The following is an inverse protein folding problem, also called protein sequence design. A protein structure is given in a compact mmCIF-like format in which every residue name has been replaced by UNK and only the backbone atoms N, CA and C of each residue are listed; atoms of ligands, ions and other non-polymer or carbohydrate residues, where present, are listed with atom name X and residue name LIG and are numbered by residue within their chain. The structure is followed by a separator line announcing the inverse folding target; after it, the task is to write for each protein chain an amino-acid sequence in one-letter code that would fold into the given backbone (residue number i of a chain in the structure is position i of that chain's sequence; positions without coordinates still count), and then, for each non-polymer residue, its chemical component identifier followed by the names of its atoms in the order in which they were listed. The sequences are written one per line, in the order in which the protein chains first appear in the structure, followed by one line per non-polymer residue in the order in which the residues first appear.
data_IF_060715718807
#
_entry.id   IF_060715718807
#
_cell.length_a   1.000
_cell.length_b   1.000
_cell.length_c   1.000
_cell.angle_alpha   90.00
_cell.angle_beta   90.00
_cell.angle_gamma   90.00
#
_symmetry.space_group_name_H-M   'P 1'
#
loop_
_entity.id
_entity.type
_entity.pdbx_description
1 polymer ?
#
# COMPACT_ATOMS: atom_id res chain seq x y z
N UNK A 1 -39.33 0.04 -45.74
CA UNK A 1 -39.27 1.45 -44.57
C UNK A 1 -40.12 1.11 -43.47
N UNK A 2 -40.76 -0.28 -43.30
CA UNK A 2 -41.92 -0.78 -42.27
C UNK A 2 -41.47 -1.37 -41.31
N UNK A 3 -39.99 -2.06 -41.37
CA UNK A 3 -39.88 -3.27 -40.53
C UNK A 3 -39.16 -2.54 -39.56
N UNK A 4 -38.02 -1.99 -39.67
CA UNK A 4 -37.17 -0.77 -38.82
C UNK A 4 -37.62 0.18 -37.45
N UNK A 5 -38.93 0.11 -38.02
CA UNK A 5 -39.36 1.20 -36.64
C UNK A 5 -40.24 0.14 -35.71
N UNK A 6 -40.34 -0.76 -36.41
CA UNK A 6 -41.07 -1.81 -34.99
C UNK A 6 -39.57 -2.52 -34.22
N UNK A 7 -38.13 -2.94 -34.75
CA UNK A 7 -37.41 -3.21 -33.70
C UNK A 7 -37.02 -2.03 -32.85
N UNK A 8 -36.52 -1.05 -33.56
CA UNK A 8 -36.22 0.09 -32.94
C UNK A 8 -37.40 0.53 -31.12
N UNK A 9 -38.53 0.40 -31.34
CA UNK A 9 -39.28 0.61 -30.59
C UNK A 9 -38.95 -0.35 -28.75
N UNK A 10 -38.88 -2.09 -29.12
CA UNK A 10 -38.50 -2.82 -28.13
C UNK A 10 -36.86 -2.88 -27.47
N UNK A 11 -36.08 -1.92 -28.01
CA UNK A 11 -34.89 -1.76 -27.57
C UNK A 11 -34.87 -0.53 -26.11
N UNK A 12 -35.57 0.47 -26.45
CA UNK A 12 -35.70 1.60 -25.23
C UNK A 12 -36.42 1.06 -24.23
N UNK A 13 -37.15 -0.29 -24.29
CA UNK A 13 -38.11 -0.33 -23.10
C UNK A 13 -36.63 -1.29 -21.71
N UNK A 14 -35.61 -1.39 -21.58
CA UNK A 14 -34.90 -1.80 -20.75
C UNK A 14 -34.02 -0.93 -19.54
N UNK A 15 -34.28 0.30 -20.29
CA UNK A 15 -33.39 1.07 -19.27
C UNK A 15 -34.03 1.65 -18.08
N UNK A 16 -35.04 1.28 -17.68
CA UNK A 16 -35.72 1.49 -16.68
C UNK A 16 -36.27 1.25 -15.65
N UNK A 17 -35.25 0.30 -15.28
CA UNK A 17 -35.00 -1.18 -14.65
C UNK A 17 -34.39 -1.25 -13.17
N UNK A 18 -34.03 0.05 -12.49
CA UNK A 18 -32.91 -0.08 -11.42
C UNK A 18 -33.60 0.13 -9.71
N UNK A 19 -32.81 -0.47 -9.22
CA UNK A 19 -32.89 -0.24 -7.62
C UNK A 19 -33.86 0.42 -6.98
N UNK A 20 -34.93 -0.34 -6.28
CA UNK A 20 -35.41 0.27 -4.59
C UNK A 20 -34.39 0.21 -3.58
N UNK A 21 -34.24 1.32 -3.16
CA UNK A 21 -33.69 1.56 -1.78
C UNK A 21 -34.43 1.02 -0.47
N UNK A 22 -33.95 0.05 -0.50
CA UNK A 22 -34.11 -0.60 1.48
C UNK A 22 -33.25 0.41 2.24
N UNK A 23 -34.23 0.77 2.61
CA UNK A 23 -33.75 1.97 4.32
C UNK A 23 -33.30 1.07 5.03
N UNK A 24 -32.68 0.89 5.88
CA UNK A 24 -31.90 0.28 7.39
C UNK A 24 -32.05 1.50 8.36
N UNK A 25 -33.29 1.02 9.10
CA UNK A 25 -33.41 1.58 10.48
C UNK A 25 -32.33 2.08 11.49
N UNK A 26 -31.45 2.85 11.50
CA UNK A 26 -30.34 2.73 12.78
C UNK A 26 -30.65 3.23 13.96
N UNK A 27 -31.65 2.42 15.18
CA UNK A 27 -31.33 2.24 16.42
C UNK A 27 -30.64 3.47 17.00
N UNK A 28 -30.46 4.30 17.71
CA UNK A 28 -30.02 5.17 18.18
C UNK A 28 -29.74 4.55 19.50
N UNK A 29 -28.55 4.31 20.11
CA UNK A 29 -28.45 4.04 21.44
C UNK A 29 -26.93 4.88 21.89
N UNK A 30 -26.93 5.25 22.94
CA UNK A 30 -26.06 6.06 23.90
C UNK A 30 -24.70 5.05 24.39
N UNK A 31 -23.80 5.56 24.64
CA UNK A 31 -23.73 6.48 25.83
C UNK A 31 -22.23 7.51 25.31
N UNK A 32 -22.60 8.80 26.09
CA UNK A 32 -20.90 9.52 26.63
C UNK A 32 -20.26 8.81 27.30
N UNK A 33 -19.04 9.33 27.96
CA UNK A 33 -18.28 10.22 28.45
C UNK A 33 -16.32 9.86 28.70
N UNK A 34 -16.01 10.43 27.74
CA UNK A 34 -15.18 11.23 28.04
C UNK A 34 -14.10 11.39 29.57
N UNK A 35 -13.18 11.19 29.43
CA UNK A 35 -11.84 11.62 30.29
C UNK A 35 -10.81 12.46 29.93
N UNK A 36 -10.16 13.09 30.77
CA UNK A 36 -9.44 14.37 29.97
C UNK A 36 -8.25 14.60 31.35
N UNK A 37 -6.85 14.86 31.93
CA UNK A 37 -5.98 15.91 32.23
C UNK A 37 -4.64 15.63 32.21
N UNK A 38 -3.92 16.78 32.46
CA UNK A 38 -2.32 16.25 32.42
C UNK A 38 -2.02 15.78 33.59
N UNK A 39 -0.10 16.03 33.66
CA UNK A 39 0.82 16.07 33.35
C UNK A 39 2.11 15.47 33.55
N UNK A 40 3.39 15.61 33.43
CA UNK A 40 4.56 16.80 33.40
C UNK A 40 5.75 15.93 33.36
N UNK A 41 6.40 17.13 32.04
CA UNK A 41 7.97 16.59 32.44
C UNK A 41 8.94 15.38 32.43
N UNK A 42 10.40 15.56 31.36
CA UNK A 42 11.38 16.26 31.23
C UNK A 42 12.94 15.53 31.73
N UNK A 43 14.03 15.70 30.74
CA UNK A 43 15.31 15.62 31.22
C UNK A 43 15.26 14.20 30.28
N UNK A 44 16.52 13.58 29.10
CA UNK A 44 17.80 14.55 28.85
C UNK A 44 19.47 14.16 29.50
N UNK A 45 19.54 12.91 29.09
CA UNK A 45 20.95 11.92 29.22
C UNK A 45 20.93 11.08 28.06
N UNK A 46 22.10 11.19 26.86
CA UNK A 46 23.19 12.03 26.28
C UNK A 46 24.45 11.10 26.74
N UNK A 47 25.29 10.53 25.55
CA UNK A 47 26.13 9.76 25.11
C UNK A 47 26.49 8.21 25.40
N UNK A 48 27.17 7.57 25.47
CA UNK A 48 28.07 8.23 23.77
C UNK A 48 28.56 6.26 23.72
N UNK A 49 29.88 6.07 23.18
CA UNK A 49 30.74 5.01 22.89
C UNK A 49 30.01 3.98 22.51
N UNK A 50 30.38 3.03 21.51
CA UNK A 50 31.94 3.61 20.63
C UNK A 50 32.33 1.92 20.65
N UNK A 51 32.51 0.82 20.12
CA UNK A 51 32.94 -0.55 20.12
C UNK A 51 32.95 -1.04 18.63
N UNK A 52 33.85 -0.58 17.96
CA UNK A 52 34.63 -0.94 16.67
C UNK A 52 35.04 -2.21 16.25
N UNK A 53 34.33 -3.42 16.51
CA UNK A 53 34.88 -4.40 16.94
C UNK A 53 34.87 -4.92 14.98
N UNK A 54 36.49 -5.08 14.65
CA UNK A 54 36.87 -5.72 13.44
C UNK A 54 36.61 -7.17 13.18
N UNK A 55 35.96 -7.07 12.27
CA UNK A 55 35.42 -8.91 11.67
C UNK A 55 35.57 -8.12 9.83
N UNK A 56 37.05 -7.78 9.79
CA UNK A 56 37.82 -8.95 9.34
C UNK A 56 37.61 -9.78 7.98
N UNK A 57 37.90 -9.76 7.46
CA UNK A 57 37.53 -10.01 5.77
C UNK A 57 37.96 -11.68 5.44
N UNK A 58 36.68 -12.06 5.09
CA UNK A 58 37.02 -13.38 4.70
C UNK A 58 36.25 -13.47 3.07
N UNK A 59 37.05 -13.03 2.59
CA UNK A 59 37.33 -13.25 0.89
C UNK A 59 37.34 -14.63 0.15
N UNK A 60 36.47 -15.61 0.81
CA UNK A 60 36.32 -16.66 -0.02
C UNK A 60 35.13 -16.44 -1.10
N UNK A 61 35.87 -15.94 -2.59
CA UNK A 61 35.23 -15.79 -3.65
C UNK A 61 33.70 -16.12 -3.83
N UNK A 62 33.09 -15.42 -3.68
CA UNK A 62 31.51 -15.71 -3.75
C UNK A 62 31.13 -15.72 -5.21
N UNK A 63 30.65 -16.58 -5.63
CA UNK A 63 29.61 -17.07 -6.96
C UNK A 63 28.96 -16.16 -7.19
N UNK A 64 28.77 -15.74 -8.61
CA UNK A 64 27.90 -14.28 -8.57
C UNK A 64 25.97 -14.77 -8.42
N UNK A 65 25.87 -16.19 -8.05
CA UNK A 65 24.33 -16.60 -8.50
C UNK A 65 24.03 -16.04 -6.39
N UNK A 66 25.04 -16.47 -5.43
CA UNK A 66 24.88 -16.18 -4.23
C UNK A 66 25.10 -14.52 -3.87
N UNK A 67 25.85 -14.21 -4.90
CA UNK A 67 25.93 -12.92 -4.61
C UNK A 67 24.55 -11.64 -4.94
N UNK A 68 24.04 -12.18 -5.73
CA UNK A 68 23.15 -11.75 -6.39
C UNK A 68 21.83 -12.11 -5.67
N UNK A 69 21.96 -13.10 -4.79
CA UNK A 69 21.22 -13.97 -3.90
C UNK A 69 21.17 -12.81 -2.52
N UNK A 70 22.48 -12.54 -2.03
CA UNK A 70 22.76 -11.64 -0.90
C UNK A 70 22.18 -10.04 -1.08
N UNK A 71 22.45 -9.66 -2.28
CA UNK A 71 21.69 -8.16 -2.84
C UNK A 71 20.38 -8.27 -3.32
N UNK A 72 19.26 -9.43 -3.05
CA UNK A 72 18.13 -9.22 -3.65
C UNK A 72 17.27 -9.56 -1.90
N UNK A 73 17.93 -10.22 -1.06
CA UNK A 73 18.05 -10.22 0.68
C UNK A 73 17.95 -8.94 1.12
N UNK A 74 19.20 -8.43 0.49
CA UNK A 74 19.88 -6.73 1.62
C UNK A 74 19.03 -5.41 0.97
N UNK A 75 18.13 -5.79 -0.36
CA UNK A 75 16.68 -4.89 -1.14
C UNK A 75 15.54 -5.08 -0.32
N UNK A 76 14.95 -6.72 0.17
CA UNK A 76 13.59 -6.93 0.94
C UNK A 76 13.63 -6.73 2.47
N UNK A 77 14.87 -6.76 3.02
CA UNK A 77 15.28 -6.25 3.68
C UNK A 77 15.25 -4.87 4.40
N UNK A 78 15.20 -4.33 3.25
CA UNK A 78 15.01 -2.81 3.36
C UNK A 78 13.96 -2.44 3.19
N UNK A 79 12.91 -2.96 2.13
CA UNK A 79 12.05 -2.09 1.40
C UNK A 79 10.54 -1.77 2.40
N UNK A 80 9.54 -1.01 2.52
CA UNK A 80 8.49 -0.86 3.47
C UNK A 80 7.35 -1.46 3.03
N UNK A 81 6.59 -1.26 4.24
CA UNK A 81 5.27 -1.57 4.22
C UNK A 81 4.65 -0.24 3.99
N UNK A 82 3.61 0.10 2.81
CA UNK A 82 3.14 1.09 2.59
C UNK A 82 1.81 1.09 3.14
N UNK A 83 1.27 1.58 4.53
CA UNK A 83 -0.29 1.25 5.34
C UNK A 83 -1.28 2.62 4.77
N UNK A 84 -2.49 1.93 4.39
CA UNK A 84 -3.59 2.24 4.17
C UNK A 84 -4.59 2.80 5.04
N UNK A 85 -5.28 3.90 5.33
CA UNK A 85 -6.58 3.85 6.34
C UNK A 85 -7.74 2.30 5.86
N UNK A 86 -8.29 2.00 6.71
CA UNK A 86 -9.75 1.63 6.38
C UNK A 86 -10.78 2.23 5.00
N UNK A 87 -11.01 1.47 3.98
CA UNK A 87 -12.10 1.87 2.90
C UNK A 87 -11.02 3.14 2.19
N UNK A 88 -9.67 2.96 1.88
CA UNK A 88 -9.32 4.01 1.53
C UNK A 88 -7.59 4.13 0.83
N UNK A 89 -7.60 4.43 -0.22
CA UNK A 89 -6.20 4.30 -1.58
C UNK A 89 -5.45 5.70 -1.89
N UNK A 90 -5.40 6.69 -0.93
CA UNK A 90 -5.09 7.24 -0.30
C UNK A 90 -3.49 7.22 0.30
N UNK A 91 -2.44 7.50 -0.13
CA UNK A 91 -1.41 7.70 0.60
C UNK A 91 -1.69 8.77 1.74
N UNK A 92 -1.09 8.08 3.18
CA UNK A 92 -1.44 9.08 4.17
C UNK A 92 0.35 9.77 4.37
N UNK A 93 0.15 10.87 5.17
CA UNK A 93 1.09 11.40 5.25
C UNK A 93 2.41 11.01 5.85
N UNK A 94 2.46 10.14 6.91
CA UNK A 94 3.36 9.69 7.39
C UNK A 94 3.66 8.16 6.72
N UNK A 95 3.44 7.89 5.56
CA UNK A 95 3.76 7.15 4.64
C UNK A 95 3.93 7.52 3.43
N UNK A 96 4.50 8.76 2.87
CA UNK A 96 5.28 9.66 1.93
C UNK A 96 6.57 8.95 1.83
N UNK A 97 7.35 9.45 2.98
CA UNK A 97 8.76 9.25 3.37
C UNK A 97 8.78 7.42 3.06
N UNK A 98 7.92 6.78 3.62
CA UNK A 98 8.20 5.04 2.93
C UNK A 98 8.33 4.79 1.40
N UNK A 99 7.25 5.57 1.04
CA UNK A 99 7.07 5.60 -0.76
C UNK A 99 8.28 6.24 -0.81
N UNK A 100 8.68 7.69 -1.03
CA UNK A 100 10.13 8.01 -1.19
C UNK A 100 11.40 7.32 -0.77
N UNK A 101 11.29 6.23 0.52
CA UNK A 101 12.78 5.81 0.52
C UNK A 101 12.93 4.57 -0.22
N UNK A 102 11.67 3.91 -0.68
CA UNK A 102 11.73 3.01 -1.31
C UNK A 102 11.48 2.97 -2.96
N UNK A 103 11.04 4.02 -3.47
CA UNK A 103 11.51 4.91 -4.76
C UNK A 103 13.11 4.88 -4.57
N UNK A 104 13.61 5.28 -3.54
CA UNK A 104 15.16 5.41 -4.07
C UNK A 104 15.31 4.19 -3.88
N UNK A 105 15.10 2.91 -3.35
CA UNK A 105 15.61 1.67 -2.95
C UNK A 105 15.41 1.24 -4.67
N UNK A 106 14.56 1.37 -5.07
CA UNK A 106 14.17 0.40 -6.15
C UNK A 106 14.91 0.92 -7.49
N UNK A 107 14.86 1.99 -7.32
CA UNK A 107 15.88 2.90 -8.57
C UNK A 107 17.27 3.12 -8.56
N UNK A 108 17.80 1.96 -7.12
CA UNK A 108 19.52 2.10 -6.71
C UNK A 108 19.94 1.18 -7.82
N UNK A 109 21.22 1.41 -8.38
CA UNK A 109 21.58 0.72 -8.93
C UNK A 109 21.93 -1.00 -9.10
N UNK A 110 22.12 -1.17 -7.84
CA UNK A 110 21.81 -2.84 -7.26
C UNK A 110 20.38 -3.48 -7.72
N UNK A 111 19.35 -2.61 -7.16
CA UNK A 111 18.19 -3.00 -7.64
C UNK A 111 17.74 -3.15 -9.57
N UNK A 112 18.80 -2.37 -10.00
CA UNK A 112 18.41 -1.82 -11.35
C UNK A 112 18.18 -3.62 -11.98
N UNK A 113 19.00 -4.60 -11.43
CA UNK A 113 19.40 -6.14 -11.83
C UNK A 113 18.17 -6.87 -11.60
N UNK A 114 17.17 -6.30 -10.50
CA UNK A 114 15.97 -7.25 -10.55
C UNK A 114 15.17 -7.03 -10.94
N UNK A 115 13.85 -7.70 -11.45
CA UNK A 115 12.87 -7.28 -11.96
C UNK A 115 11.33 -7.12 -10.58
N UNK A 116 11.05 -6.18 -9.90
CA UNK A 116 10.50 -5.98 -9.18
C UNK A 116 8.91 -5.75 -9.49
N UNK A 117 8.03 -6.50 -8.05
CA UNK A 117 6.82 -7.02 -8.42
C UNK A 117 5.91 -5.83 -7.02
N UNK A 118 5.36 -5.60 -7.37
CA UNK A 118 4.47 -4.96 -6.34
C UNK A 118 3.14 -5.23 -6.17
N UNK A 119 2.16 -5.44 -4.82
CA UNK A 119 0.83 -6.29 -4.89
C UNK A 119 0.14 -5.73 -3.60
N UNK A 120 -0.80 -5.29 -4.13
CA UNK A 120 -1.62 -4.59 -2.78
C UNK A 120 -2.63 -5.49 -2.13
N UNK A 121 -2.56 -5.58 -0.74
CA UNK A 121 -2.92 -6.30 -0.10
C UNK A 121 -4.23 -5.83 1.00
N UNK A 122 -5.22 -6.64 1.41
CA UNK A 122 -6.31 -5.59 2.08
C UNK A 122 -6.90 -7.08 3.55
N UNK A 123 -7.30 -6.18 4.19
CA UNK A 123 -7.95 -7.53 5.48
C UNK A 123 -8.68 -8.35 5.12
N UNK A 124 -9.36 -9.33 5.76
CA UNK A 124 -10.44 -10.12 5.76
C UNK A 124 -11.76 -9.60 6.13
N UNK A 125 -11.96 -8.57 5.69
CA UNK A 125 -13.36 -8.32 6.08
C UNK A 125 -14.08 -7.82 4.78
N UNK A 126 -15.44 -7.95 4.25
CA UNK A 126 -15.43 -7.70 2.95
C UNK A 126 -16.04 -8.77 1.95
N UNK A 127 -16.01 -8.76 1.03
CA UNK A 127 -15.57 -9.51 -0.69
C UNK A 127 -14.49 -9.89 -1.25
N UNK A 128 -14.07 -10.98 -1.60
CA UNK A 128 -12.33 -11.17 -2.43
C UNK A 128 -12.65 -10.24 -3.01
N UNK A 129 -13.88 -10.12 -3.84
CA UNK A 129 -13.92 -9.27 -5.36
C UNK A 129 -13.54 -7.77 -5.01
N UNK A 130 -14.23 -7.69 -3.98
CA UNK A 130 -14.36 -6.18 -3.20
C UNK A 130 -12.73 -5.73 -2.64
N UNK A 131 -12.58 -6.47 -1.86
CA UNK A 131 -10.87 -6.21 -1.32
C UNK A 131 -9.48 -7.06 -2.46
N UNK A 132 -9.94 -7.12 -3.46
CA UNK A 132 -8.69 -7.25 -5.07
C UNK A 132 -9.08 -5.82 -5.16
N UNK A 133 -10.19 -5.51 -5.69
CA UNK A 133 -10.37 -4.31 -6.26
C UNK A 133 -10.05 -3.28 -5.63
N UNK A 134 -9.93 -2.77 -4.03
CA UNK A 134 -9.58 -2.06 -3.36
C UNK A 134 -8.07 -2.50 -3.31
N UNK A 135 -7.30 -3.54 -3.21
CA UNK A 135 -5.58 -3.83 -3.32
C UNK A 135 -5.22 -3.06 -4.61
N UNK A 136 -6.05 -3.43 -6.01
CA UNK A 136 -5.87 -3.10 -7.17
C UNK A 136 -5.80 -1.06 -7.21
N UNK A 137 -6.59 -0.37 -6.69
CA UNK A 137 -6.53 0.51 -6.46
C UNK A 137 -5.35 1.01 -5.47
N UNK A 138 -4.82 0.93 -4.27
CA UNK A 138 -4.03 0.98 -3.99
C UNK A 138 -2.47 0.70 -4.36
N UNK A 139 -2.61 -0.38 -5.12
CA UNK A 139 -1.33 -0.72 -6.20
C UNK A 139 -1.07 0.59 -7.25
N UNK A 140 -1.99 0.58 -7.71
CA UNK A 140 -2.23 1.99 -8.83
C UNK A 140 -1.96 2.93 -8.61
N UNK A 141 -1.74 3.67 -6.95
CA UNK A 141 -1.53 4.62 -6.03
C UNK A 141 -0.31 4.78 -6.23
N UNK A 142 0.19 3.88 -5.95
CA UNK A 142 1.74 3.82 -5.56
C UNK A 142 2.91 3.37 -6.98
N UNK A 143 2.48 2.66 -8.07
CA UNK A 143 2.73 2.27 -9.04
C UNK A 143 3.69 3.69 -9.60
N UNK A 144 2.97 5.09 -9.93
CA UNK A 144 3.86 6.02 -10.70
C UNK A 144 5.02 6.68 -9.70
N UNK A 145 4.71 6.93 -8.65
CA UNK A 145 5.89 7.33 -7.65
C UNK A 145 7.12 6.39 -7.63
N UNK A 146 7.04 4.90 -7.56
CA UNK A 146 8.41 4.28 -7.31
C UNK A 146 8.67 4.12 -8.81
N UNK A 147 8.18 4.40 -9.47
CA UNK A 147 8.90 4.49 -11.25
C UNK A 147 9.23 5.99 -11.48
N UNK A 148 8.51 7.02 -11.00
CA UNK A 148 9.38 8.34 -11.14
C UNK A 148 10.78 9.01 -11.26
N UNK A 149 11.55 7.95 -11.10
CA UNK A 149 13.00 8.30 -10.94
C UNK A 149 13.79 7.45 -11.83
N UNK A 150 13.78 6.92 -13.12
CA UNK A 150 14.22 6.90 -14.38
C UNK A 150 14.38 7.52 -15.78
#
# INVERSE_FOLDING_TARGET
MRIGLIVGFFILALIFGGCAKKSVEIETSSDQTQQVIEEEQTTTVTEGEGISEVVSQSDMGLSEEELKMQKLKAIEAKAKKIYFDFDKYNIRADQVENVDYDANLFNSPDAKEFKIRIEGNCDEWGTDEYNYALGLKCLRRLEPLLYLNQ
#
